data_IF_803726930388
#
_entry.id   IF_803726930388
#
_cell.length_a   1.000
_cell.length_b   1.000
_cell.length_c   1.000
_cell.angle_alpha   90.00
_cell.angle_beta   90.00
_cell.angle_gamma   90.00
#
_symmetry.space_group_name_H-M   'P 1'
#
loop_
_entity.id
_entity.type
_entity.pdbx_description
1 polymer ?
#
# COMPACT_ATOMS: atom_id res chain seq x y z
N UNK A 1 -0.70 -9.65 15.80
CA UNK A 1 -0.26 -8.75 15.31
C UNK A 1 -1.30 -8.89 14.41
N UNK A 2 -2.30 -7.56 14.66
CA UNK A 2 -3.40 -7.52 13.87
C UNK A 2 -3.22 -5.76 13.12
N UNK A 3 -3.59 -6.23 11.67
CA UNK A 3 -3.64 -4.91 10.82
C UNK A 3 -4.40 -4.43 10.53
N UNK A 4 -4.53 -2.85 9.94
CA UNK A 4 -5.97 -2.39 9.79
C UNK A 4 -7.09 -2.09 10.77
N UNK A 5 -6.76 -1.80 12.13
CA UNK A 5 -7.86 -2.08 13.34
C UNK A 5 -8.75 -0.74 12.70
N UNK A 6 -8.65 0.54 12.10
CA UNK A 6 -10.23 0.68 11.68
C UNK A 6 -10.63 0.52 10.72
N UNK A 7 -10.96 -0.66 10.37
CA UNK A 7 -11.90 -1.39 10.06
C UNK A 7 -12.56 -2.26 10.84
N UNK A 8 -11.79 -2.80 12.01
CA UNK A 8 -12.36 -3.69 12.96
C UNK A 8 -13.72 -3.34 13.75
N UNK A 9 -14.92 -4.46 13.62
CA UNK A 9 -15.98 -4.12 14.15
C UNK A 9 -15.58 -3.91 15.55
N UNK A 10 -16.72 -3.51 16.21
CA UNK A 10 -17.50 -2.84 17.93
C UNK A 10 -16.92 -4.26 18.56
N UNK A 11 -17.48 -5.53 18.27
CA UNK A 11 -17.09 -7.35 18.91
C UNK A 11 -15.76 -7.12 18.95
N UNK A 12 -15.01 -7.17 17.97
CA UNK A 12 -13.56 -7.32 17.73
C UNK A 12 -12.78 -6.41 18.44
N UNK A 13 -13.07 -5.32 18.72
CA UNK A 13 -12.36 -4.66 19.55
C UNK A 13 -12.63 -4.46 20.83
N UNK A 14 -13.66 -5.32 21.46
CA UNK A 14 -13.93 -5.53 22.99
C UNK A 14 -13.15 -6.46 23.14
N UNK A 15 -12.84 -7.76 22.19
CA UNK A 15 -12.08 -8.95 22.76
C UNK A 15 -11.02 -8.65 22.64
N UNK A 16 -10.57 -8.02 21.82
CA UNK A 16 -9.11 -7.27 21.85
C UNK A 16 -8.73 -7.07 23.10
N UNK A 17 -9.61 -5.44 23.64
CA UNK A 17 -9.31 -4.66 24.59
C UNK A 17 -9.46 -5.86 25.94
N UNK A 18 -10.05 -6.52 26.06
CA UNK A 18 -10.29 -7.43 27.24
C UNK A 18 -9.07 -8.41 27.17
N UNK A 19 -8.77 -8.97 25.85
CA UNK A 19 -7.16 -9.93 26.38
C UNK A 19 -5.79 -9.16 26.57
N UNK A 20 -5.95 -7.66 25.98
CA UNK A 20 -5.59 -7.00 26.79
C UNK A 20 -4.91 -6.61 27.87
N UNK A 21 -6.26 -6.28 28.44
CA UNK A 21 -6.39 -6.33 29.77
C UNK A 21 -6.36 -7.05 30.99
N UNK A 22 -6.14 -8.44 30.33
CA UNK A 22 -6.31 -9.67 31.60
C UNK A 22 -4.64 -9.59 32.05
N UNK A 23 -5.06 -9.54 33.77
CA UNK A 23 -3.85 -9.12 34.09
C UNK A 23 -3.57 -11.16 34.35
N UNK A 24 -4.10 -11.93 34.45
CA UNK A 24 -3.51 -13.16 34.16
C UNK A 24 -2.72 -13.79 32.64
N UNK A 25 -3.45 -13.19 32.33
CA UNK A 25 -2.17 -12.99 30.71
C UNK A 25 -1.02 -12.62 30.90
N UNK A 26 0.14 -13.15 31.20
CA UNK A 26 1.55 -12.99 31.40
C UNK A 26 1.99 -14.15 29.67
N UNK A 27 3.08 -13.36 29.41
CA UNK A 27 3.60 -13.48 27.89
C UNK A 27 2.57 -12.84 27.21
N UNK A 28 2.51 -12.29 27.06
CA UNK A 28 1.53 -11.28 25.51
C UNK A 28 1.66 -9.89 24.92
N UNK A 29 2.04 -10.08 23.46
CA UNK A 29 2.29 -8.68 23.53
C UNK A 29 1.20 -8.40 22.32
N UNK A 30 0.46 -7.42 21.96
CA UNK A 30 -0.22 -7.25 21.33
C UNK A 30 0.16 -5.91 20.70
N UNK A 31 0.32 -6.38 18.73
CA UNK A 31 0.86 -5.09 17.70
C UNK A 31 -0.37 -5.14 16.97
N UNK A 32 -0.77 -3.78 16.94
CA UNK A 32 -2.16 -3.66 16.44
C UNK A 32 -1.63 -2.37 15.21
N UNK A 33 -1.84 -2.01 14.05
CA UNK A 33 -1.78 -0.87 13.31
C UNK A 33 -3.12 -0.63 12.67
N UNK A 34 -2.86 1.13 12.80
CA UNK A 34 -3.94 1.78 12.10
C UNK A 34 -3.72 2.86 11.32
N UNK A 35 -4.44 3.22 10.37
CA UNK A 35 -4.32 4.83 9.75
C UNK A 35 -5.35 5.68 10.56
N UNK A 36 -4.09 6.90 10.74
CA UNK A 36 -4.48 7.83 12.06
C UNK A 36 -5.31 8.96 11.18
N UNK A 37 -5.17 9.05 9.90
CA UNK A 37 -6.42 9.89 8.97
C UNK A 37 -7.91 9.50 9.02
N UNK A 38 -7.67 7.80 8.91
CA UNK A 38 -9.09 7.44 8.89
C UNK A 38 -9.94 7.42 9.88
N UNK A 39 -9.52 7.41 11.76
CA UNK A 39 -10.02 7.62 12.61
C UNK A 39 -10.19 9.14 12.85
N UNK A 40 -11.72 9.22 13.67
CA UNK A 40 -11.42 10.94 14.63
C UNK A 40 -12.44 10.63 16.03
N UNK A 41 -12.51 11.22 16.50
CA UNK A 41 -12.87 11.34 18.18
C UNK A 41 -13.93 10.50 18.50
N UNK A 42 -14.85 10.18 17.34
CA UNK A 42 -16.14 9.36 17.33
C UNK A 42 -15.87 8.04 17.17
N UNK A 43 -14.77 7.69 16.42
CA UNK A 43 -14.94 6.41 15.84
C UNK A 43 -14.52 5.65 17.26
N UNK A 44 -14.98 3.96 16.77
CA UNK A 44 -14.82 3.13 18.29
C UNK A 44 -13.57 2.71 18.50
N UNK A 45 -12.44 2.45 17.60
CA UNK A 45 -11.13 2.31 18.08
C UNK A 45 -10.73 3.22 18.82
N UNK A 46 -10.92 4.60 18.60
CA UNK A 46 -10.51 5.72 19.43
C UNK A 46 -11.28 5.53 20.68
N UNK A 47 -12.68 4.87 20.81
CA UNK A 47 -13.11 4.70 22.30
C UNK A 47 -12.23 3.86 23.26
N UNK A 48 -12.19 2.79 22.45
CA UNK A 48 -11.28 1.24 22.65
C UNK A 48 -9.92 1.99 23.16
N UNK A 49 -9.47 2.82 22.51
CA UNK A 49 -7.90 2.75 22.91
C UNK A 49 -8.09 3.63 23.70
N UNK A 50 -9.00 4.84 24.45
CA UNK A 50 -8.96 5.86 25.34
C UNK A 50 -9.54 4.80 26.71
N UNK A 51 -10.23 3.61 26.71
CA UNK A 51 -10.54 2.49 27.30
C UNK A 51 -9.38 2.11 27.67
N UNK A 52 -8.34 1.36 27.10
CA UNK A 52 -7.12 0.36 27.46
C UNK A 52 -6.29 1.36 28.72
N UNK A 53 -5.95 3.04 28.03
CA UNK A 53 -5.33 3.68 28.54
C UNK A 53 -5.77 4.19 30.12
N UNK A 54 -6.99 3.74 30.62
CA UNK A 54 -8.23 4.13 31.64
C UNK A 54 -7.85 2.81 32.55
N UNK A 55 -8.36 1.77 32.09
CA UNK A 55 -7.59 0.95 32.82
C UNK A 55 -6.14 -0.07 32.91
N UNK A 56 -5.42 1.09 32.52
CA UNK A 56 -3.82 1.13 32.50
C UNK A 56 -3.12 0.17 32.00
N UNK A 57 -3.63 -0.33 30.95
CA UNK A 57 -3.06 -1.11 30.23
C UNK A 57 -1.69 -0.59 29.17
N UNK A 58 -0.47 -0.99 29.32
CA UNK A 58 0.87 -0.08 28.73
C UNK A 58 0.77 0.07 27.25
N UNK A 59 0.58 1.06 26.75
CA UNK A 59 0.26 1.13 25.50
C UNK A 59 1.45 1.72 24.82
N UNK A 60 2.63 1.41 23.89
CA UNK A 60 3.79 2.37 22.87
C UNK A 60 3.16 2.70 21.69
N UNK A 61 2.25 4.01 21.51
CA UNK A 61 2.11 4.81 20.16
C UNK A 61 3.61 4.73 19.61
N UNK A 62 3.28 4.14 18.14
CA UNK A 62 4.74 4.59 17.37
C UNK A 62 3.63 5.15 15.93
N UNK A 63 4.06 6.28 16.11
CA UNK A 63 3.36 7.26 14.57
C UNK A 63 4.96 6.89 13.26
N UNK A 64 4.53 6.64 12.29
CA UNK A 64 5.13 5.91 11.04
C UNK A 64 4.98 7.34 10.24
N UNK A 65 6.11 7.97 10.21
CA UNK A 65 5.68 9.06 9.37
C UNK A 65 6.41 8.78 7.54
N UNK A 66 6.57 9.55 6.99
CA UNK A 66 7.29 9.50 5.69
C UNK A 66 8.83 9.44 6.36
N UNK A 67 9.86 8.75 5.58
CA UNK A 67 11.25 8.31 5.76
C UNK A 67 11.81 9.82 5.12
N UNK A 68 12.83 10.34 5.69
CA UNK A 68 13.44 11.31 5.77
C UNK A 68 14.22 11.77 4.54
N UNK A 69 14.52 12.75 4.12
CA UNK A 69 15.45 12.63 3.02
C UNK A 69 16.73 12.12 2.86
N UNK A 70 17.50 12.06 4.32
CA UNK A 70 18.25 11.44 4.62
C UNK A 70 18.42 10.02 4.42
N UNK A 71 17.47 9.33 4.97
CA UNK A 71 16.94 8.07 4.88
C UNK A 71 16.70 7.27 3.50
N UNK A 72 16.34 7.96 2.78
CA UNK A 72 15.93 7.80 1.21
C UNK A 72 17.23 7.72 0.66
N UNK A 73 18.25 8.77 0.85
CA UNK A 73 19.66 8.67 0.09
C UNK A 73 20.23 7.55 0.48
N UNK A 74 20.06 7.20 2.08
CA UNK A 74 20.91 5.75 2.38
C UNK A 74 20.34 4.79 1.39
N UNK A 75 18.50 4.46 1.26
CA UNK A 75 18.23 3.50 0.91
C UNK A 75 18.64 3.39 -0.48
N UNK A 76 18.81 4.50 -1.09
CA UNK A 76 19.32 4.53 -2.59
C UNK A 76 20.52 3.79 -2.47
N UNK A 77 21.57 4.73 -2.05
CA UNK A 77 22.95 4.33 -1.69
C UNK A 77 22.95 2.92 -1.63
N UNK A 78 22.58 2.62 -0.60
CA UNK A 78 22.57 1.06 -0.19
C UNK A 78 22.24 -0.15 -1.82
N UNK A 79 20.93 0.45 -1.84
CA UNK A 79 20.53 -0.65 -2.87
C UNK A 79 21.36 -0.46 -4.46
N UNK A 80 21.94 0.55 -4.94
CA UNK A 80 22.65 0.49 -6.05
C UNK A 80 23.93 0.50 -5.41
N UNK A 81 24.88 0.62 -4.29
CA UNK A 81 25.89 -0.10 -3.90
C UNK A 81 27.02 1.69 -4.61
N UNK A 82 26.16 2.78 -4.18
CA UNK A 82 26.78 3.89 -4.68
C UNK A 82 27.14 4.92 -3.30
N UNK A 83 28.10 5.28 -3.28
CA UNK A 83 28.24 6.37 -2.10
C UNK A 83 27.35 7.13 -2.10
N UNK A 84 26.79 7.62 -0.55
CA UNK A 84 25.81 8.28 -0.53
C UNK A 84 26.06 10.25 -1.35
N UNK A 85 27.28 10.38 -1.31
CA UNK A 85 27.73 11.78 -2.37
C UNK A 85 26.87 11.74 -3.18
N UNK A 86 27.13 10.63 -3.78
CA UNK A 86 27.38 10.75 -5.34
C UNK A 86 25.99 10.01 -5.33
N UNK A 87 24.93 9.83 -5.18
CA UNK A 87 23.63 9.73 -4.90
C UNK A 87 22.61 10.22 -4.63
N UNK A 88 23.52 11.61 -4.06
CA UNK A 88 22.59 12.64 -3.49
C UNK A 88 21.86 13.83 -4.80
N UNK A 89 21.96 14.03 -5.43
CA UNK A 89 21.48 14.55 -6.42
C UNK A 89 20.02 13.73 -7.18
N UNK A 90 20.48 12.32 -6.89
CA UNK A 90 18.91 11.30 -7.42
C UNK A 90 18.13 11.05 -6.16
N UNK A 91 18.88 11.10 -5.60
CA UNK A 91 17.47 10.78 -4.11
C UNK A 91 16.80 12.52 -3.89
N UNK A 92 17.86 13.61 -4.22
CA UNK A 92 16.56 14.72 -4.73
C UNK A 92 15.86 14.73 -4.60
N UNK A 93 15.26 14.25 -5.84
CA UNK A 93 14.39 13.83 -7.08
C UNK A 93 13.49 13.22 -6.71
N UNK A 94 14.15 12.25 -5.66
CA UNK A 94 13.15 10.83 -5.79
C UNK A 94 12.22 11.39 -4.16
N UNK A 95 13.08 11.93 -3.29
CA UNK A 95 12.22 12.96 -2.13
C UNK A 95 11.80 13.87 -2.84
N UNK A 96 11.82 14.49 -3.69
CA UNK A 96 11.12 15.69 -3.59
C UNK A 96 9.38 15.16 -4.88
N UNK A 97 9.65 14.44 -5.31
CA UNK A 97 8.80 13.65 -5.56
C UNK A 97 7.69 12.46 -5.21
N UNK A 98 8.28 12.29 -3.96
CA UNK A 98 7.73 10.57 -3.41
C UNK A 98 7.01 11.75 -1.67
N UNK A 99 7.90 12.45 -1.17
CA UNK A 99 7.83 12.94 -0.33
C UNK A 99 8.08 12.34 0.67
N UNK A 100 8.88 11.38 0.64
CA UNK A 100 9.51 10.24 1.82
C UNK A 100 9.06 9.42 2.22
N UNK A 101 7.31 9.24 1.30
CA UNK A 101 6.29 7.99 1.29
C UNK A 101 7.38 6.59 0.74
N UNK A 102 7.49 5.98 2.07
CA UNK A 102 8.19 4.59 1.22
C UNK A 102 7.41 3.78 0.24
N UNK A 103 5.91 3.79 -0.30
CA UNK A 103 5.55 3.42 -1.13
C UNK A 103 6.08 3.69 -2.19
N UNK A 104 5.62 5.16 -2.51
CA UNK A 104 5.74 5.85 -3.63
C UNK A 104 7.31 5.72 -4.01
N UNK A 105 8.23 5.87 -3.27
CA UNK A 105 9.83 5.34 -2.78
C UNK A 105 9.69 4.47 -3.93
N UNK A 106 9.14 3.13 -3.58
CA UNK A 106 9.69 2.17 -3.78
C UNK A 106 9.09 1.97 -5.67
N UNK A 107 7.61 2.63 -6.01
CA UNK A 107 7.17 2.58 -6.85
C UNK A 107 7.93 3.44 -8.12
N UNK A 108 8.37 4.66 -7.95
CA UNK A 108 9.03 5.42 -8.53
C UNK A 108 10.32 5.04 -8.93
N UNK A 109 11.43 4.12 -7.90
CA UNK A 109 12.58 3.47 -8.17
C UNK A 109 12.79 2.54 -9.37
N UNK A 110 11.62 1.53 -8.96
CA UNK A 110 10.85 0.51 -10.38
C UNK A 110 10.54 0.92 -11.21
N UNK A 111 9.62 2.16 -11.32
CA UNK A 111 8.82 2.71 -12.79
C UNK A 111 10.47 3.35 -13.58
N UNK A 112 11.47 3.87 -12.90
CA UNK A 112 12.68 4.11 -13.62
C UNK A 112 13.35 2.95 -13.85
N UNK A 113 13.67 1.84 -13.39
CA UNK A 113 14.04 1.21 -13.85
C UNK A 113 13.36 0.38 -15.13
N UNK A 114 12.01 0.07 -15.12
CA UNK A 114 11.45 -0.30 -15.88
C UNK A 114 11.52 0.06 -17.32
N UNK A 115 11.30 1.33 -17.10
CA UNK A 115 11.41 2.67 -18.17
C UNK A 115 13.18 2.84 -18.64
N UNK A 116 13.74 2.05 -17.97
CA UNK A 116 15.21 2.36 -18.21
C UNK A 116 15.99 3.78 -17.86
N UNK A 117 15.44 4.60 -17.55
CA UNK A 117 15.91 5.58 -16.57
C UNK A 117 16.91 5.09 -15.68
N UNK A 118 16.97 4.57 -15.15
CA UNK A 118 17.60 4.12 -13.90
C UNK A 118 18.48 2.54 -15.06
N UNK A 119 20.02 2.39 -15.11
CA UNK A 119 20.31 1.11 -15.96
C UNK A 119 21.69 1.07 -14.88
N UNK A 120 22.14 -0.17 -14.98
CA UNK A 120 23.41 -0.84 -15.04
C UNK A 120 24.29 -0.32 -16.01
N UNK A 121 25.12 0.58 -16.30
CA UNK A 121 26.20 -0.13 -17.48
C UNK A 121 27.40 -1.01 -16.95
N UNK A 122 27.13 -1.47 -18.39
CA UNK A 122 28.53 -2.82 -17.95
C UNK A 122 29.80 -2.35 -17.96
N UNK A 123 29.95 -1.18 -19.31
CA UNK A 123 31.03 -0.56 -19.55
C UNK A 123 32.05 0.50 -17.99
N UNK A 124 30.95 0.54 -17.69
CA UNK A 124 31.58 1.60 -16.22
C UNK A 124 31.31 0.74 -15.36
N UNK A 125 30.75 -0.12 -14.98
CA UNK A 125 30.60 -1.40 -13.81
C UNK A 125 29.83 -0.43 -12.86
N UNK A 126 29.00 0.60 -13.09
CA UNK A 126 27.91 1.49 -12.16
C UNK A 126 26.31 1.71 -12.73
N UNK A 127 26.03 2.17 -11.67
CA UNK A 127 24.55 2.61 -12.62
C UNK A 127 24.46 3.88 -12.84
N UNK A 128 23.90 4.17 -14.00
CA UNK A 128 23.89 5.37 -14.52
C UNK A 128 22.18 6.00 -14.25
N UNK A 129 21.54 7.01 -14.51
CA UNK A 129 20.66 7.71 -14.40
C UNK A 129 20.38 8.89 -15.33
N UNK A 130 19.30 9.59 -15.78
CA UNK A 130 19.08 10.74 -16.50
C UNK A 130 18.10 11.71 -15.42
N UNK A 131 18.43 12.47 -14.66
CA UNK A 131 18.06 13.51 -14.11
C UNK A 131 16.90 14.46 -14.22
N UNK A 132 17.36 14.85 -15.96
CA UNK A 132 16.63 15.85 -17.06
C UNK A 132 14.90 15.10 -16.86
N UNK A 133 15.39 13.48 -17.20
CA UNK A 133 14.07 12.86 -17.59
C UNK A 133 13.20 12.11 -16.67
N UNK A 134 13.92 12.31 -15.32
CA UNK A 134 13.07 11.77 -13.95
C UNK A 134 12.39 12.91 -13.16
N UNK A 135 13.33 14.27 -13.30
CA UNK A 135 12.41 15.39 -13.06
C UNK A 135 11.23 15.83 -13.79
N UNK A 136 11.41 15.29 -14.88
CA UNK A 136 10.32 15.28 -16.23
C UNK A 136 8.92 14.26 -15.68
N UNK A 137 9.25 13.55 -15.09
CA UNK A 137 8.36 12.75 -14.73
C UNK A 137 7.00 13.23 -13.97
N UNK A 138 5.93 12.61 -14.03
CA UNK A 138 4.98 12.70 -13.16
C UNK A 138 5.05 11.54 -12.24
N UNK A 139 4.73 11.92 -10.96
CA UNK A 139 3.84 11.24 -9.65
C UNK A 139 2.54 10.93 -9.62
N UNK A 140 1.85 9.78 -9.22
CA UNK A 140 0.52 10.23 -9.15
C UNK A 140 0.56 10.14 -7.01
N UNK A 141 0.03 11.45 -7.09
CA UNK A 141 -0.30 11.64 -5.24
C UNK A 141 -0.84 10.41 -4.80
N UNK A 142 -2.11 9.97 -5.64
CA UNK A 142 -3.10 9.15 -4.70
C UNK A 142 -2.98 7.44 -5.10
N UNK A 143 -2.60 7.04 -4.54
CA UNK A 143 -2.41 5.25 -4.41
C UNK A 143 -3.52 4.61 -5.25
N UNK A 144 -4.82 4.82 -5.42
CA UNK A 144 -5.97 4.64 -5.95
C UNK A 144 -5.86 4.97 -7.39
N UNK A 145 -5.33 6.10 -7.44
CA UNK A 145 -4.60 6.64 -9.21
C UNK A 145 -3.93 5.99 -10.00
N UNK A 146 -2.51 5.40 -9.08
CA UNK A 146 -1.49 4.34 -9.36
C UNK A 146 -1.78 3.11 -9.88
N UNK A 147 -2.43 2.84 -8.79
CA UNK A 147 -3.26 1.34 -9.03
C UNK A 147 -4.36 1.09 -9.82
N UNK A 148 -5.72 2.27 -10.03
CA UNK A 148 -6.08 2.27 -11.47
C UNK A 148 -4.98 2.42 -12.62
N UNK A 149 -4.00 2.70 -12.89
CA UNK A 149 -3.09 2.83 -14.27
C UNK A 149 -2.80 1.41 -14.47
N UNK A 150 -1.98 1.14 -12.91
CA UNK A 150 -1.72 -0.34 -13.67
C UNK A 150 -2.39 -1.58 -13.74
N UNK A 151 -3.78 -1.08 -13.05
CA UNK A 151 -4.98 -2.37 -13.92
C UNK A 151 -4.72 -1.98 -14.90
N UNK A 152 -5.25 -0.69 -16.11
CA UNK A 152 -5.44 -0.33 -17.32
C UNK A 152 -4.19 -0.62 -17.92
N UNK A 153 -2.77 -1.45 -17.53
CA UNK A 153 -2.01 -1.80 -18.36
C UNK A 153 -1.90 -3.09 -18.37
N UNK A 154 -2.79 -3.83 -17.32
CA UNK A 154 -3.08 -5.15 -17.99
C UNK A 154 -3.96 -5.80 -19.10
N UNK A 155 -3.65 -6.87 -19.66
CA UNK A 155 -4.69 -6.89 -20.43
C UNK A 155 -6.03 -7.30 -20.65
N UNK A 156 -7.08 -6.82 -21.19
CA UNK A 156 -8.58 -6.71 -20.89
C UNK A 156 -9.02 -7.97 -20.14
N UNK A 157 -8.44 -9.20 -20.96
CA UNK A 157 -9.25 -10.13 -19.90
C UNK A 157 -8.93 -9.92 -18.68
N UNK A 158 -7.72 -9.75 -17.94
CA UNK A 158 -7.29 -9.38 -16.46
C UNK A 158 -8.18 -8.28 -15.92
N UNK A 159 -8.49 -6.98 -16.77
CA UNK A 159 -9.08 -6.15 -15.76
C UNK A 159 -10.49 -6.34 -15.98
N UNK A 160 -11.37 -7.50 -16.60
CA UNK A 160 -12.79 -7.99 -16.79
C UNK A 160 -12.63 -8.75 -15.51
N UNK A 161 -11.79 -9.87 -15.31
CA UNK A 161 -11.73 -10.42 -14.13
C UNK A 161 -11.66 -9.67 -12.60
N UNK A 162 -10.81 -8.81 -12.73
CA UNK A 162 -9.84 -8.02 -11.52
C UNK A 162 -11.63 -7.20 -11.30
N UNK A 163 -12.59 -6.01 -12.26
CA UNK A 163 -13.47 -6.22 -11.91
C UNK A 163 -14.81 -6.95 -11.85
N UNK A 164 -14.73 -8.25 -11.93
CA UNK A 164 -15.40 -8.94 -11.69
C UNK A 164 -15.42 -9.50 -9.73
N UNK A 165 -13.99 -9.65 -9.70
CA UNK A 165 -13.78 -9.85 -8.60
C UNK A 165 -13.73 -9.34 -7.62
N UNK A 166 -13.88 -7.64 -8.06
CA UNK A 166 -13.77 -6.37 -6.73
C UNK A 166 -15.36 -6.47 -6.05
N UNK A 167 -16.24 -7.13 -7.12
CA UNK A 167 -17.33 -7.16 -6.28
C UNK A 167 -17.75 -8.50 -5.51
N UNK A 168 -17.02 -9.31 -4.97
CA UNK A 168 -17.04 -10.42 -4.48
C UNK A 168 -16.15 -10.20 -3.16
N UNK A 169 -15.67 -9.34 -2.91
CA UNK A 169 -14.85 -8.60 -1.71
C UNK A 169 -13.15 -8.95 -1.49
N UNK A 170 -12.71 -9.04 -0.02
CA UNK A 170 -10.99 -9.20 0.04
C UNK A 170 -11.05 -10.93 -0.46
N UNK A 171 -11.68 -11.81 0.11
CA UNK A 171 -11.09 -13.24 -0.73
C UNK A 171 -12.06 -13.60 -1.22
N UNK A 172 -11.55 -14.84 -2.31
CA UNK A 172 -12.52 -15.22 -3.20
C UNK A 172 -11.51 -16.77 -3.09
N UNK A 173 -12.62 -17.99 -3.33
CA UNK A 173 -12.26 -18.99 -3.33
C UNK A 173 -11.64 -19.47 -4.81
N UNK A 174 -10.49 -20.35 -5.02
CA UNK A 174 -10.03 -20.68 -6.30
C UNK A 174 -11.18 -21.00 -7.19
N UNK A 175 -12.35 -22.08 -6.47
CA UNK A 175 -13.07 -22.72 -7.56
C UNK A 175 -14.03 -21.50 -8.42
N UNK A 176 -14.11 -20.33 -7.53
CA UNK A 176 -14.62 -18.90 -8.39
C UNK A 176 -14.24 -18.70 -9.09
N UNK A 177 -12.68 -18.37 -9.20
CA UNK A 177 -11.61 -18.06 -9.74
C UNK A 177 -11.86 -18.65 -10.89
N UNK A 178 -11.45 -20.08 -10.96
CA UNK A 178 -11.61 -20.48 -12.07
C UNK A 178 -12.73 -20.74 -13.27
N UNK A 179 -13.87 -20.61 -12.42
CA UNK A 179 -14.89 -20.20 -13.08
C UNK A 179 -14.70 -18.58 -13.73
N UNK A 180 -14.63 -17.98 -13.48
CA UNK A 180 -14.28 -17.11 -14.01
C UNK A 180 -13.39 -17.35 -15.45
N UNK A 181 -11.88 -17.44 -14.83
CA UNK A 181 -11.15 -17.53 -16.25
C UNK A 181 -11.23 -18.48 -16.88
N UNK A 182 -12.39 -19.54 -16.72
CA UNK A 182 -12.99 -20.43 -17.99
C UNK A 182 -13.46 -20.13 -18.81
N UNK A 183 -14.45 -19.40 -18.06
CA UNK A 183 -15.36 -18.63 -19.34
C UNK A 183 -15.00 -17.02 -19.70
N UNK A 184 -14.14 -16.70 -19.41
CA UNK A 184 -13.88 -15.32 -19.71
C UNK A 184 -13.16 -15.32 -21.53
N UNK A 185 -13.06 -16.66 -21.95
CA UNK A 185 -12.72 -17.00 -23.27
C UNK A 185 -14.13 -16.33 -24.45
N UNK A 186 -14.88 -16.32 -23.76
CA UNK A 186 -16.20 -16.56 -24.81
C UNK A 186 -17.83 -15.88 -24.23
N UNK A 187 -17.62 -14.99 -23.72
CA UNK A 187 -18.76 -13.99 -22.36
C UNK A 187 -19.33 -12.75 -23.39
N UNK A 188 -19.86 -12.31 -24.64
CA UNK A 188 -20.45 -11.78 -24.85
C UNK A 188 -21.85 -11.78 -23.77
N UNK A 189 -21.73 -11.12 -23.14
CA UNK A 189 -23.14 -10.32 -22.29
C UNK A 189 -23.64 -9.73 -22.79
N UNK A 190 -24.71 -9.49 -23.48
CA UNK A 190 -25.66 -8.69 -23.58
C UNK A 190 -26.42 -8.61 -22.80
N UNK A 191 -26.32 -7.20 -21.97
CA UNK A 191 -27.53 -6.57 -20.89
C UNK A 191 -28.66 -6.46 -21.18
N UNK A 192 -29.57 -7.70 -21.07
CA UNK A 192 -30.70 -7.49 -21.11
C UNK A 192 -31.48 -6.72 -20.35
N UNK A 193 -31.83 -5.54 -21.04
CA UNK A 193 -32.54 -4.52 -20.59
C UNK A 193 -34.51 -5.28 -20.58
N UNK A 194 -34.91 -5.64 -19.39
CA UNK A 194 -36.19 -6.07 -19.10
C UNK A 194 -36.67 -4.47 -18.80
N UNK A 195 -36.89 -3.05 -19.71
CA UNK A 195 -38.18 -2.34 -19.25
C UNK A 195 -39.44 -2.80 -18.96
N UNK A 196 -39.85 -3.08 -17.66
CA UNK A 196 -41.32 -3.61 -17.36
C UNK A 196 -42.01 -2.20 -17.48
N UNK A 197 -42.87 -1.43 -18.83
CA UNK A 197 -43.56 -0.74 -18.89
C UNK A 197 -44.77 -1.39 -18.29
N UNK A 198 -45.14 -0.05 -16.82
CA UNK A 198 -46.65 -0.64 -16.58
C UNK A 198 -47.24 0.80 -17.36
#
# INVERSE_FOLDING_TARGET
FLDDLQWADELSMQLVCSLVSDTEISNFIFVGSYRDNEINDTHALTAQLNELKRKRVTITDINVGCISKYDVNALISDTISIDKQATKSFSDIVYKKTGGNAFFVSQFLQSLWNEGLLVYSLERNTWEWDEDAMDAKELFDDVGVLMAEKICQLPLECQQTIKLLACLGSKCDESILTLFISKGGHLKWEIGGRAKKR
#
